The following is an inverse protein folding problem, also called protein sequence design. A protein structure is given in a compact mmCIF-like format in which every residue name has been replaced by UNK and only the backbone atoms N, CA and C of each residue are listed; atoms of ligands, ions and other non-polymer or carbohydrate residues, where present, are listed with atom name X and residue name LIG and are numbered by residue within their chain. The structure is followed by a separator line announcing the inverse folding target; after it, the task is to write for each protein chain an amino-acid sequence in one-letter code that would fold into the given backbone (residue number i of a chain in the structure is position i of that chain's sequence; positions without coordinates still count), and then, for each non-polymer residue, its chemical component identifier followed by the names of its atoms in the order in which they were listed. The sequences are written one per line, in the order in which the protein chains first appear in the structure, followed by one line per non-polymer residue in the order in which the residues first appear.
data_IF_928339355137
#
_entry.id   IF_928339355137
#
_cell.length_a   1.000
_cell.length_b   1.000
_cell.length_c   1.000
_cell.angle_alpha   90.00
_cell.angle_beta   90.00
_cell.angle_gamma   90.00
#
_symmetry.space_group_name_H-M   'P 1'
#
loop_
_entity.id
_entity.type
_entity.pdbx_description
1 polymer ?
#
# COMPACT_ATOMS: atom_id res chain seq x y z
N UNK A 1 13.59 5.79 12.53
CA UNK A 1 13.00 4.49 12.97
C UNK A 1 11.70 4.32 11.89
N UNK A 2 11.25 3.50 11.25
CA UNK A 2 9.84 3.12 10.58
C UNK A 2 8.60 2.99 11.07
N UNK A 3 7.54 3.84 11.18
CA UNK A 3 6.57 3.58 12.30
C UNK A 3 5.33 3.05 10.82
N UNK A 4 5.14 1.80 10.74
CA UNK A 4 4.57 1.50 10.08
C UNK A 4 2.81 1.51 10.09
N UNK A 5 2.28 1.73 11.59
CA UNK A 5 0.82 1.78 11.60
C UNK A 5 0.47 3.11 11.30
N UNK A 6 1.83 4.50 11.31
CA UNK A 6 1.26 5.45 11.06
C UNK A 6 1.14 5.32 9.35
N UNK A 7 2.33 5.10 8.78
CA UNK A 7 2.44 5.06 7.34
C UNK A 7 1.02 4.24 7.46
N UNK A 8 0.02 3.43 7.42
CA UNK A 8 -1.07 2.70 7.40
C UNK A 8 -2.46 3.30 7.57
N UNK A 9 -2.08 4.31 8.59
CA UNK A 9 -3.01 5.18 8.59
C UNK A 9 -3.36 6.52 7.38
N UNK A 10 -1.99 7.03 7.48
CA UNK A 10 -2.23 7.96 6.29
C UNK A 10 -2.22 7.78 5.49
N UNK A 11 -2.17 6.34 4.43
CA UNK A 11 -2.74 5.31 3.42
C UNK A 11 -4.15 5.31 3.60
N UNK A 12 -4.49 5.19 4.44
CA UNK A 12 -6.16 4.77 5.05
C UNK A 12 -7.01 6.40 4.84
N UNK A 13 -6.25 7.51 5.20
CA UNK A 13 -6.85 8.68 4.76
C UNK A 13 -6.52 9.43 3.77
N UNK A 14 -5.63 8.62 2.47
CA UNK A 14 -5.43 9.13 1.43
C UNK A 14 -6.57 8.55 0.62
N UNK A 15 -6.34 7.04 0.65
CA UNK A 15 -7.98 6.64 -0.17
C UNK A 15 -9.74 6.70 0.09
N UNK A 16 -9.49 7.14 1.35
CA UNK A 16 -10.52 7.65 1.67
C UNK A 16 -11.65 8.80 1.04
N UNK A 17 -10.51 9.33 -0.14
CA UNK A 17 -11.27 10.61 -0.91
C UNK A 17 -11.46 10.21 -2.09
N UNK A 18 -11.11 8.94 -2.11
CA UNK A 18 -11.43 7.98 -3.29
C UNK A 18 -13.15 7.39 -3.54
N UNK A 19 -14.16 6.83 -4.19
CA UNK A 19 -15.31 6.34 -3.94
C UNK A 19 -14.79 4.79 -3.92
N UNK A 20 -15.13 4.19 -3.14
CA UNK A 20 -14.73 2.45 -2.97
C UNK A 20 -15.59 1.90 -3.64
N UNK A 21 -16.44 2.60 -4.12
CA UNK A 21 -18.18 2.00 -4.91
C UNK A 21 -17.48 1.72 -6.65
N UNK A 22 -16.26 2.64 -6.45
CA UNK A 22 -15.94 2.80 -8.12
C UNK A 22 -15.24 1.43 -7.98
N UNK A 23 -15.33 0.31 -9.16
CA UNK A 23 -14.56 -0.89 -9.60
C UNK A 23 -13.05 -1.11 -8.96
N UNK A 24 -12.29 0.09 -9.84
CA UNK A 24 -11.11 0.67 -10.45
C UNK A 24 -10.65 0.80 -8.90
N UNK A 25 -11.07 1.60 -8.45
CA UNK A 25 -10.69 2.21 -7.06
C UNK A 25 -10.56 1.12 -5.85
N UNK A 26 -11.58 0.09 -6.00
CA UNK A 26 -11.45 -0.94 -5.22
C UNK A 26 -10.73 -1.92 -5.49
N UNK A 27 -10.10 -1.80 -6.84
CA UNK A 27 -9.54 -3.07 -7.21
C UNK A 27 -7.82 -2.89 -6.89
N UNK A 28 -7.44 -1.42 -6.78
CA UNK A 28 -6.19 -1.07 -6.63
C UNK A 28 -6.25 -0.82 -4.75
N UNK A 29 -6.85 -0.91 -4.46
CA UNK A 29 -7.08 -0.54 -3.07
C UNK A 29 -6.58 -2.38 -2.32
N UNK A 30 -7.15 -3.09 -3.10
CA UNK A 30 -7.19 -4.44 -2.43
C UNK A 30 -5.59 -5.32 -3.08
N UNK A 31 -5.54 -4.81 -4.29
CA UNK A 31 -3.57 -5.13 -5.02
C UNK A 31 -3.01 -4.72 -4.09
N UNK A 32 -3.30 -3.05 -3.74
CA UNK A 32 -1.82 -2.59 -3.04
C UNK A 32 -1.88 -3.33 -1.66
N UNK A 33 -2.87 -3.48 -0.83
CA UNK A 33 -2.85 -4.70 0.86
C UNK A 33 -2.29 -6.05 0.06
N UNK A 34 -2.22 -6.52 -0.91
CA UNK A 34 -1.62 -7.48 -1.04
C UNK A 34 -0.48 -7.54 -1.37
N UNK A 35 0.15 -6.51 -2.28
CA UNK A 35 1.52 -6.13 -2.63
C UNK A 35 2.24 -6.01 -1.32
N UNK A 36 1.73 -5.05 -0.62
CA UNK A 36 2.45 -4.86 0.86
C UNK A 36 2.67 -5.78 2.06
N UNK A 37 1.50 -6.95 1.95
CA UNK A 37 1.83 -8.11 2.34
C UNK A 37 2.95 -9.07 1.82
N UNK A 38 2.79 -9.21 0.49
CA UNK A 38 3.86 -10.16 0.11
C UNK A 38 5.21 -9.44 0.11
N UNK A 39 5.45 -8.47 -0.08
CA UNK A 39 6.48 -7.73 0.02
C UNK A 39 6.99 -7.95 1.49
N UNK A 40 6.34 -8.20 2.58
CA UNK A 40 6.52 -7.99 4.02
C UNK A 40 7.02 -9.67 4.18
N UNK A 41 6.26 -10.80 3.57
CA UNK A 41 6.68 -11.86 3.56
C UNK A 41 8.10 -12.06 2.76
N UNK A 42 8.09 -11.93 1.70
CA UNK A 42 9.43 -11.84 1.07
C UNK A 42 10.25 -11.23 1.87
N UNK A 43 10.62 -10.59 2.76
CA UNK A 43 10.95 -9.50 3.11
C UNK A 43 11.92 -10.64 4.36
N UNK A 44 10.60 -11.06 5.22
CA UNK A 44 10.86 -12.32 6.15
C UNK A 44 11.63 -13.44 5.90
N UNK A 45 11.05 -14.03 4.57
CA UNK A 45 11.81 -14.62 3.90
C UNK A 45 13.40 -15.30 3.76
N UNK A 46 13.62 -13.68 3.57
CA UNK A 46 15.28 -13.37 2.92
C UNK A 46 16.35 -13.20 4.40
N UNK A 47 15.45 -13.33 5.70
CA UNK A 47 15.95 -12.94 7.05
C UNK A 47 16.67 -11.80 6.94
N UNK A 48 15.64 -10.55 6.58
CA UNK A 48 16.36 -9.48 6.89
C UNK A 48 15.42 -8.44 8.44
N UNK A 49 16.28 -7.67 8.57
CA UNK A 49 15.78 -6.90 9.71
C UNK A 49 14.80 -6.71 9.89
N UNK A 50 13.94 -6.18 11.21
CA UNK A 50 13.02 -5.30 11.30
C UNK A 50 12.64 -4.11 10.43
N UNK A 51 13.79 -3.47 10.40
CA UNK A 51 13.50 -2.20 9.44
C UNK A 51 13.29 -2.25 8.36
N UNK A 52 13.98 -3.17 7.58
CA UNK A 52 14.34 -3.69 6.78
C UNK A 52 12.90 -4.06 6.09
N UNK A 53 12.25 -5.17 6.72
CA UNK A 53 11.11 -5.38 6.43
C UNK A 53 10.19 -4.78 6.71
N UNK A 54 9.79 -3.25 7.33
CA UNK A 54 9.14 -2.09 7.38
C UNK A 54 9.21 -1.48 6.14
N UNK A 55 10.14 -1.46 5.66
CA UNK A 55 10.73 -0.59 4.44
C UNK A 55 10.13 -1.27 3.38
N UNK A 56 10.19 -2.70 3.35
CA UNK A 56 9.56 -3.58 2.16
C UNK A 56 8.00 -3.19 2.16
N UNK A 57 7.58 -3.60 3.79
CA UNK A 57 6.11 -3.24 3.16
C UNK A 57 5.85 -1.63 3.14
N UNK A 58 6.80 -0.70 3.25
CA UNK A 58 6.03 0.15 3.15
C UNK A 58 6.15 0.72 1.38
N UNK A 59 7.13 0.37 0.93
CA UNK A 59 7.38 0.43 -0.51
C UNK A 59 6.04 -0.63 -1.45
N UNK A 60 5.85 -1.39 -0.91
CA UNK A 60 4.22 -2.06 -1.51
C UNK A 60 3.68 -1.29 -1.19
N UNK A 61 3.26 -0.56 -0.15
CA UNK A 61 2.30 -0.10 0.14
C UNK A 61 1.77 1.27 -0.59
N UNK A 62 3.24 2.22 -0.78
CA UNK A 62 2.93 3.29 -1.94
C UNK A 62 3.82 3.63 -2.81
N UNK A 63 4.10 2.31 -3.99
CA UNK A 63 4.60 2.16 -4.64
C UNK A 63 3.67 2.57 -5.75
N UNK A 64 2.34 2.91 -5.66
CA UNK A 64 1.34 2.62 -6.97
C UNK A 64 0.26 3.96 -6.20
N UNK A 65 0.61 4.70 -5.18
CA UNK A 65 0.00 5.74 -4.55
C UNK A 65 -1.18 6.74 -6.27
N UNK A 66 0.12 7.36 -6.54
CA UNK A 66 -0.12 8.20 -7.48
C UNK A 66 -1.34 7.08 -9.00
N UNK A 67 -1.31 6.47 -8.79
CA UNK A 67 -3.15 5.21 -9.72
C UNK A 67 -3.93 5.68 -9.26
N UNK A 68 -4.22 5.40 -7.95
CA UNK A 68 -5.61 6.28 -7.51
C UNK A 68 -6.22 7.36 -8.20
N UNK A 69 -5.35 8.18 -8.59
CA UNK A 69 -5.81 9.50 -9.09
C UNK A 69 -6.09 9.39 -10.42
N UNK A 70 -5.35 8.82 -11.48
CA UNK A 70 -5.54 7.85 -12.88
C UNK A 70 -6.76 7.68 -12.96
N UNK A 71 -6.99 6.30 -12.11
CA UNK A 71 -7.86 5.66 -11.78
C UNK A 71 -9.23 6.75 -11.84
N UNK A 72 -9.40 7.08 -10.77
CA UNK A 72 -10.41 8.52 -10.81
C UNK A 72 -10.59 9.22 -12.07
N UNK A 73 -9.81 9.55 -13.05
CA UNK A 73 -9.98 10.84 -13.92
C UNK A 73 -10.34 9.58 -14.76
N UNK A 74 -10.03 8.89 -15.35
CA UNK A 74 -9.67 7.15 -16.19
C UNK A 74 -10.61 6.32 -16.11
N UNK A 75 -11.89 6.07 -15.60
CA UNK A 75 -12.35 5.50 -15.43
C UNK A 75 -13.71 4.91 -16.08
#
# INVERSE_FOLDING_TARGET
MIDIENANIEFNKYISQFNPKQVRIKLKIDHIKRVAIMSKKIAESLGLNDEQIKLAELIGLFHDIGRFKQAELYN
#
